data_IF_781936372201
#
_entry.id   IF_781936372201
#
_cell.length_a   1.000
_cell.length_b   1.000
_cell.length_c   1.000
_cell.angle_alpha   90.00
_cell.angle_beta   90.00
_cell.angle_gamma   90.00
#
_symmetry.space_group_name_H-M   'P 1'
#
loop_
_entity.id
_entity.type
_entity.pdbx_description
1 polymer ?
#
# COMPACT_ATOMS: atom_id res chain seq x y z
N UNK A 1 22.11 2.22 19.46
CA UNK A 1 21.43 2.55 18.00
C UNK A 1 22.64 1.98 17.48
N UNK A 2 24.01 2.56 17.36
CA UNK A 2 24.88 2.18 16.54
C UNK A 2 24.81 0.82 16.08
N UNK A 3 25.17 -0.17 17.49
CA UNK A 3 25.10 -2.06 17.18
C UNK A 3 23.59 -2.45 16.20
N UNK A 4 22.60 -1.71 16.09
CA UNK A 4 21.52 -2.52 15.22
C UNK A 4 21.45 -1.91 14.61
N UNK A 5 22.82 -0.81 13.58
CA UNK A 5 22.95 -0.85 12.37
C UNK A 5 24.04 -1.80 11.88
N UNK A 6 24.61 -2.26 13.09
CA UNK A 6 25.86 -3.63 12.43
C UNK A 6 25.20 -4.42 12.17
N UNK A 7 24.25 -5.12 12.39
CA UNK A 7 23.82 -6.92 13.09
C UNK A 7 22.72 -6.67 11.36
N UNK A 8 22.49 -5.52 10.55
CA UNK A 8 22.04 -5.98 8.90
C UNK A 8 23.02 -6.25 7.72
N UNK A 9 24.55 -6.30 8.07
CA UNK A 9 24.96 -6.31 6.77
C UNK A 9 25.13 -7.93 6.44
N UNK A 10 24.80 -9.21 6.98
CA UNK A 10 24.80 -9.90 6.53
C UNK A 10 23.34 -11.14 6.39
N UNK A 11 23.27 -10.30 4.71
CA UNK A 11 22.14 -11.39 4.16
C UNK A 11 22.24 -11.50 2.66
N UNK A 12 23.36 -12.87 2.32
CA UNK A 12 23.70 -13.05 0.89
C UNK A 12 22.31 -13.38 0.15
N UNK A 13 22.28 -13.67 -1.11
CA UNK A 13 21.80 -13.79 -2.00
C UNK A 13 20.72 -14.81 -1.96
N UNK A 14 19.47 -14.41 -1.27
CA UNK A 14 18.27 -15.41 -1.29
C UNK A 14 17.46 -14.88 -2.62
N UNK A 15 17.22 -16.02 -3.49
CA UNK A 15 16.32 -15.83 -4.18
C UNK A 15 14.68 -15.43 -4.01
N UNK A 16 14.63 -14.97 -4.73
CA UNK A 16 12.76 -14.33 -5.29
C UNK A 16 11.65 -15.94 -4.28
N UNK A 17 11.27 -15.46 -3.67
CA UNK A 17 10.34 -16.43 -2.93
C UNK A 17 8.94 -15.38 -3.19
N UNK A 18 8.15 -15.76 -3.70
CA UNK A 18 7.09 -15.43 -3.29
C UNK A 18 6.87 -14.85 -2.25
N UNK A 19 6.36 -13.75 -0.99
CA UNK A 19 5.98 -13.97 0.04
C UNK A 19 4.46 -13.83 -0.04
N UNK A 20 3.43 -14.54 -0.11
CA UNK A 20 2.11 -14.84 0.09
C UNK A 20 1.81 -14.96 0.98
N UNK A 21 0.93 -13.35 1.34
CA UNK A 21 0.51 -13.31 2.88
C UNK A 21 -0.11 -14.45 2.96
N UNK A 22 0.35 -15.26 4.63
CA UNK A 22 -0.27 -16.39 4.87
C UNK A 22 -1.84 -16.17 5.15
N UNK A 23 -2.82 -16.15 4.40
CA UNK A 23 -4.27 -16.58 4.97
C UNK A 23 -4.71 -17.59 5.70
N UNK A 24 -5.21 -17.22 6.48
CA UNK A 24 -6.04 -18.26 7.38
C UNK A 24 -7.86 -18.29 7.15
N UNK A 25 -8.25 -18.65 5.98
CA UNK A 25 -9.85 -18.59 5.51
C UNK A 25 -10.87 -19.64 6.05
N UNK A 26 -11.75 -18.96 7.04
CA UNK A 26 -12.39 -19.61 7.91
C UNK A 26 -13.69 -19.66 6.97
N UNK A 27 -14.36 -20.63 5.88
CA UNK A 27 -15.59 -20.63 5.17
C UNK A 27 -16.49 -21.11 6.21
N UNK A 28 -17.55 -21.02 6.00
CA UNK A 28 -19.00 -21.35 6.41
C UNK A 28 -19.25 -23.03 5.97
N UNK A 29 -18.30 -22.91 4.48
CA UNK A 29 -18.21 -24.48 3.97
C UNK A 29 -17.02 -24.59 3.73
N UNK A 30 -16.61 -25.77 4.28
CA UNK A 30 -15.44 -26.97 4.13
C UNK A 30 -15.07 -27.20 2.51
N UNK A 31 -14.68 -26.50 1.71
CA UNK A 31 -13.64 -26.64 0.55
C UNK A 31 -14.42 -26.66 -1.01
N UNK A 32 -15.23 -25.84 -1.23
CA UNK A 32 -15.62 -25.67 -2.57
C UNK A 32 -15.24 -24.18 -2.96
N UNK A 33 -15.42 -23.30 -2.01
CA UNK A 33 -15.25 -21.72 -2.06
C UNK A 33 -13.50 -21.33 -2.82
N UNK A 34 -12.73 -21.79 -2.71
CA UNK A 34 -11.09 -21.18 -2.31
C UNK A 34 -10.62 -21.18 -3.86
N UNK A 35 -10.95 -21.75 -4.85
CA UNK A 35 -10.07 -21.37 -6.02
C UNK A 35 -11.05 -20.26 -7.01
N UNK A 36 -12.12 -19.59 -6.26
CA UNK A 36 -12.79 -18.04 -7.08
C UNK A 36 -12.56 -17.53 -5.68
N UNK A 37 -12.70 -17.66 -4.87
CA UNK A 37 -11.96 -16.45 -3.90
C UNK A 37 -10.92 -16.26 -3.63
N UNK A 38 -9.63 -17.30 -4.12
CA UNK A 38 -8.38 -17.33 -4.39
C UNK A 38 -8.10 -16.44 -5.78
N UNK A 39 -9.05 -16.57 -7.07
CA UNK A 39 -8.82 -16.11 -7.74
C UNK A 39 -9.41 -14.48 -7.97
N UNK A 40 -10.12 -14.06 -6.99
CA UNK A 40 -10.84 -12.98 -6.99
C UNK A 40 -9.90 -11.97 -6.19
N UNK A 41 -9.20 -12.44 -5.14
CA UNK A 41 -8.19 -11.72 -4.45
C UNK A 41 -7.05 -12.05 -5.01
N UNK A 42 -6.55 -12.75 -6.22
CA UNK A 42 -5.37 -12.59 -7.05
C UNK A 42 -5.48 -11.86 -8.36
N UNK A 43 -6.62 -11.65 -8.80
CA UNK A 43 -7.09 -10.94 -10.03
C UNK A 43 -6.20 -9.38 -9.60
N UNK A 44 -6.24 -8.84 -8.68
CA UNK A 44 -5.18 -7.28 -8.75
C UNK A 44 -3.62 -7.71 -9.32
N UNK A 45 -3.87 -8.96 -10.30
CA UNK A 45 -2.43 -9.34 -10.40
C UNK A 45 -2.21 -9.63 -11.32
N UNK A 46 -3.02 -10.60 -12.09
CA UNK A 46 -2.73 -10.93 -13.86
C UNK A 46 -4.60 -11.01 -14.30
N UNK A 47 -4.28 -10.59 -15.52
CA UNK A 47 -5.80 -10.92 -16.28
C UNK A 47 -5.61 -11.96 -17.32
N UNK A 48 -6.61 -13.10 -17.16
CA UNK A 48 -6.84 -14.16 -17.97
C UNK A 48 -7.89 -15.22 -17.65
N UNK A 49 -8.54 -15.04 -16.44
CA UNK A 49 -9.16 -16.45 -16.28
C UNK A 49 -10.68 -16.33 -16.03
N UNK A 50 -11.74 -16.68 -16.22
CA UNK A 50 -12.87 -16.95 -16.19
C UNK A 50 -13.28 -16.76 -14.76
N UNK A 51 -13.41 -15.26 -14.43
CA UNK A 51 -13.75 -14.60 -12.90
C UNK A 51 -14.54 -13.32 -13.22
N UNK A 52 -15.73 -12.92 -12.48
CA UNK A 52 -16.58 -12.44 -12.36
C UNK A 52 -15.86 -10.71 -12.85
N UNK A 53 -16.64 -9.92 -13.44
CA UNK A 53 -16.11 -8.84 -14.26
C UNK A 53 -16.67 -7.70 -12.99
N UNK A 54 -16.23 -7.20 -12.40
CA UNK A 54 -16.41 -6.11 -11.86
C UNK A 54 -17.00 -5.09 -12.65
N UNK A 55 -18.14 -4.19 -12.36
CA UNK A 55 -19.44 -3.44 -13.31
C UNK A 55 -19.34 -2.17 -12.53
N UNK A 56 -19.25 -2.43 -11.40
CA UNK A 56 -19.52 -0.65 -10.20
C UNK A 56 -19.44 -1.62 -8.79
N UNK A 57 -19.12 -0.73 -8.16
CA UNK A 57 -19.08 -0.24 -6.22
C UNK A 57 -19.97 1.64 -5.72
N UNK A 58 -20.03 0.50 -4.85
CA UNK A 58 -20.62 1.64 -3.83
C UNK A 58 -19.49 2.68 -3.30
N UNK A 59 -19.70 3.80 -2.99
CA UNK A 59 -19.00 4.54 -2.08
C UNK A 59 -18.31 3.62 -0.53
N UNK A 60 -16.48 3.90 -0.18
CA UNK A 60 -16.22 3.08 0.69
C UNK A 60 -16.98 3.43 2.28
N UNK A 61 -17.62 2.59 2.67
CA UNK A 61 -18.36 3.15 4.40
C UNK A 61 -16.94 2.72 4.76
N UNK A 62 -16.52 4.10 5.57
CA UNK A 62 -15.30 4.55 6.71
C UNK A 62 -15.47 3.71 8.13
N UNK A 63 -17.36 3.92 8.35
CA UNK A 63 -17.70 3.84 9.61
C UNK A 63 -17.31 2.25 10.00
N UNK A 64 -18.01 1.24 9.20
CA UNK A 64 -17.55 -0.52 9.26
C UNK A 64 -16.75 -0.80 7.94
N UNK A 65 -16.02 0.44 7.63
CA UNK A 65 -14.64 -0.32 7.04
C UNK A 65 -15.41 -1.00 5.65
N UNK A 66 -16.14 -1.27 5.18
CA UNK A 66 -17.40 -2.11 4.27
C UNK A 66 -16.66 -1.27 2.19
N UNK A 67 -16.05 -2.33 1.48
CA UNK A 67 -16.56 -2.17 0.44
C UNK A 67 -17.17 -3.55 -0.22
N UNK A 68 -17.93 -2.45 -1.08
CA UNK A 68 -19.03 -3.43 -1.57
C UNK A 68 -18.83 -3.42 -3.36
N UNK A 69 -18.97 -4.16 -3.98
CA UNK A 69 -18.48 -4.31 -5.06
C UNK A 69 -19.62 -5.31 -6.49
N UNK A 70 -19.77 -4.65 -7.29
CA UNK A 70 -20.66 -5.32 -8.29
C UNK A 70 -20.08 -6.12 -8.75
N UNK A 71 -20.21 -7.60 -9.79
CA UNK A 71 -19.95 -8.25 -10.13
C UNK A 71 -20.82 -8.68 -11.56
N UNK A 72 -20.46 -9.13 -12.59
CA UNK A 72 -21.20 -9.92 -13.15
C UNK A 72 -20.57 -11.22 -13.80
N UNK A 73 -21.40 -12.08 -13.66
CA UNK A 73 -21.58 -13.89 -13.90
C UNK A 73 -21.49 -13.90 -14.96
N UNK A 74 -20.54 -14.43 -15.61
CA UNK A 74 -19.98 -15.41 -16.88
C UNK A 74 -19.49 -16.63 -17.26
N UNK A 75 -19.30 -17.48 -16.23
CA UNK A 75 -18.96 -18.70 -16.45
C UNK A 75 -19.81 -19.73 -15.81
N UNK A 76 -19.22 -20.66 -16.53
CA UNK A 76 -20.66 -21.88 -16.01
C UNK A 76 -19.94 -22.02 -14.56
N UNK A 77 -18.86 -22.47 -14.22
CA UNK A 77 -18.77 -22.56 -12.89
C UNK A 77 -19.54 -21.27 -11.58
N UNK A 78 -19.26 -20.00 -12.30
CA UNK A 78 -20.30 -19.29 -11.21
C UNK A 78 -21.52 -19.10 -11.11
N UNK A 79 -22.45 -20.21 -12.22
CA UNK A 79 -23.67 -19.96 -12.41
C UNK A 79 -24.00 -21.67 -11.31
N UNK A 80 -23.13 -22.15 -11.16
CA UNK A 80 -22.93 -23.65 -10.25
C UNK A 80 -23.20 -23.09 -8.77
N UNK A 81 -22.33 -22.36 -8.86
CA UNK A 81 -22.12 -21.85 -7.25
C UNK A 81 -23.41 -20.62 -6.52
N UNK A 82 -23.28 -19.70 -7.45
CA UNK A 82 -24.40 -18.69 -7.34
C UNK A 82 -25.88 -19.14 -8.45
N UNK A 83 -26.96 -20.10 -8.26
CA UNK A 83 -27.58 -20.12 -9.03
C UNK A 83 -28.88 -19.29 -9.24
N UNK A 84 -29.60 -19.01 -10.59
CA UNK A 84 -29.97 -17.75 -10.95
C UNK A 84 -30.04 -16.40 -11.10
N UNK A 85 -28.58 -16.22 -10.19
CA UNK A 85 -28.18 -14.94 -10.37
C UNK A 85 -27.34 -14.72 -11.80
N UNK A 86 -27.53 -13.51 -12.36
CA UNK A 86 -26.78 -13.09 -13.57
C UNK A 86 -25.43 -12.17 -12.68
N UNK A 87 -25.77 -11.38 -11.56
CA UNK A 87 -25.11 -10.82 -11.47
C UNK A 87 -24.75 -11.23 -9.64
N UNK A 88 -23.61 -10.11 -9.03
CA UNK A 88 -22.82 -10.72 -7.67
C UNK A 88 -22.57 -9.29 -7.08
N UNK A 89 -23.44 -9.35 -5.97
CA UNK A 89 -22.73 -7.88 -4.81
C UNK A 89 -21.46 -8.63 -3.76
N UNK A 90 -20.82 -8.21 -3.93
CA UNK A 90 -19.80 -8.75 -2.84
C UNK A 90 -19.03 -7.66 -2.06
N UNK A 91 -19.59 -7.83 -0.70
CA UNK A 91 -19.00 -6.88 0.43
C UNK A 91 -18.10 -7.44 0.93
N UNK A 92 -16.78 -6.81 1.32
CA UNK A 92 -16.14 -7.39 2.43
C UNK A 92 -15.64 -5.94 3.06
N UNK A 93 -14.73 -5.80 4.69
CA UNK A 93 -14.47 -4.79 5.34
C UNK A 93 -14.88 -5.63 7.16
N UNK A 94 -15.00 -4.74 8.31
CA UNK A 94 -14.78 -5.75 9.13
C UNK A 94 -15.46 -6.88 9.73
N UNK A 95 -15.09 -8.26 10.08
CA UNK A 95 -15.82 -9.03 10.35
C UNK A 95 -16.96 -8.88 11.23
N UNK A 96 -16.98 -8.14 12.26
CA UNK A 96 -18.25 -8.11 13.56
C UNK A 96 -19.42 -7.30 12.60
N UNK A 97 -19.01 -6.22 12.08
CA UNK A 97 -20.04 -5.33 11.52
C UNK A 97 -20.62 -6.01 10.36
N UNK A 98 -19.67 -6.82 9.15
CA UNK A 98 -20.47 -7.01 8.49
C UNK A 98 -21.60 -8.47 8.98
N UNK A 99 -20.98 -9.04 9.90
CA UNK A 99 -21.97 -10.18 10.65
C UNK A 99 -23.21 -9.63 10.97
N UNK A 100 -23.25 -8.66 11.94
CA UNK A 100 -24.49 -7.97 12.18
C UNK A 100 -25.23 -7.50 10.87
N UNK A 101 -24.97 -7.61 10.03
CA UNK A 101 -25.27 -7.17 8.85
C UNK A 101 -26.10 -8.55 7.72
N UNK A 102 -25.76 -9.64 7.93
CA UNK A 102 -25.76 -10.96 7.65
C UNK A 102 -27.27 -11.26 8.15
N UNK A 103 -27.77 -11.99 6.71
CA UNK A 103 -29.14 -12.69 7.62
C UNK A 103 -29.02 -14.22 7.07
N UNK A 104 -27.97 -14.35 6.20
CA UNK A 104 -27.80 -15.85 5.93
C UNK A 104 -26.29 -16.15 5.78
N UNK A 105 -25.57 -17.34 5.99
CA UNK A 105 -24.38 -17.79 5.81
C UNK A 105 -24.68 -18.79 4.95
N UNK A 106 -23.53 -18.99 3.96
CA UNK A 106 -23.34 -20.08 2.85
C UNK A 106 -22.76 -21.54 3.41
N UNK A 107 -23.44 -21.93 3.23
CA UNK A 107 -22.67 -23.60 3.40
C UNK A 107 -22.51 -24.10 2.11
N UNK A 108 -22.30 -25.33 1.80
CA UNK A 108 -21.75 -26.03 0.77
C UNK A 108 -23.25 -26.73 -0.27
N UNK A 109 -24.11 -27.05 0.84
CA UNK A 109 -25.63 -26.78 0.31
C UNK A 109 -26.02 -26.22 0.01
N UNK A 110 -25.78 -24.56 -0.14
CA UNK A 110 -26.47 -23.66 -0.24
C UNK A 110 -27.10 -22.57 0.65
N UNK A 111 -27.20 -21.41 0.69
CA UNK A 111 -27.44 -20.56 1.71
C UNK A 111 -28.33 -21.08 3.19
N UNK A 112 -27.76 -20.64 4.27
CA UNK A 112 -29.38 -21.35 5.09
C UNK A 112 -29.53 -19.70 5.72
N UNK A 113 -30.62 -19.65 6.56
CA UNK A 113 -30.66 -18.42 7.57
C UNK A 113 -30.17 -18.52 8.52
N UNK A 114 -29.40 -17.42 9.26
CA UNK A 114 -27.71 -17.08 10.22
C UNK A 114 -28.89 -17.14 11.24
N UNK A 115 -28.82 -18.45 12.19
CA UNK A 115 -29.92 -18.35 13.45
C UNK A 115 -28.70 -17.63 14.76
N UNK A 116 -29.20 -17.59 15.74
CA UNK A 116 -28.64 -16.81 17.07
C UNK A 116 -27.26 -18.04 17.26
N UNK A 117 -27.34 -18.96 17.06
CA UNK A 117 -26.24 -19.76 17.54
C UNK A 117 -25.26 -19.93 16.39
N UNK A 118 -25.56 -19.81 15.64
CA UNK A 118 -24.47 -19.63 14.00
C UNK A 118 -24.14 -18.70 13.96
N UNK A 119 -24.44 -17.57 14.32
CA UNK A 119 -23.85 -16.09 14.71
C UNK A 119 -22.73 -16.27 15.66
N UNK A 120 -23.50 -16.55 16.54
CA UNK A 120 -22.50 -16.72 18.17
C UNK A 120 -21.26 -17.69 17.57
N UNK A 121 -21.53 -18.47 16.79
CA UNK A 121 -20.32 -19.73 16.12
C UNK A 121 -19.23 -18.98 15.64
N UNK A 122 -19.74 -18.17 14.51
CA UNK A 122 -19.27 -17.18 13.87
C UNK A 122 -18.11 -15.83 14.54
N UNK A 123 -18.83 -15.40 15.44
CA UNK A 123 -18.43 -14.51 16.05
C UNK A 123 -16.89 -15.10 17.67
N UNK A 124 -17.41 -16.61 17.95
CA UNK A 124 -16.32 -17.28 18.66
C UNK A 124 -15.46 -17.49 17.48
N UNK A 125 -15.24 -17.84 16.10
CA UNK A 125 -14.02 -17.51 15.24
C UNK A 125 -13.23 -16.63 14.95
N UNK A 126 -14.44 -15.42 14.94
CA UNK A 126 -13.99 -14.09 15.15
C UNK A 126 -12.61 -13.69 15.98
N UNK A 127 -13.03 -14.45 17.33
CA UNK A 127 -12.55 -13.53 18.69
C UNK A 127 -11.19 -14.88 18.68
N UNK A 128 -11.41 -15.93 18.35
CA UNK A 128 -10.38 -16.69 17.78
C UNK A 128 -9.25 -16.32 17.41
N UNK A 129 -9.79 -15.97 15.88
CA UNK A 129 -8.46 -15.22 14.87
C UNK A 129 -7.71 -13.89 15.53
N UNK A 130 -8.78 -13.26 16.03
CA UNK A 130 -8.29 -11.85 16.48
C UNK A 130 -7.12 -12.24 17.75
N UNK A 131 -7.75 -12.95 18.85
CA UNK A 131 -6.75 -13.79 20.02
C UNK A 131 -5.15 -14.24 19.42
N UNK A 132 -5.51 -14.89 18.40
CA UNK A 132 -4.23 -15.55 17.31
C UNK A 132 -3.69 -14.81 17.01
N UNK A 133 -3.94 -13.28 16.74
CA UNK A 133 -3.31 -12.10 16.22
C UNK A 133 -3.48 -11.95 15.16
N UNK A 134 -4.78 -12.48 14.35
CA UNK A 134 -4.51 -12.24 13.20
C UNK A 134 -5.63 -10.62 12.97
N UNK A 135 -5.72 -9.88 11.50
CA UNK A 135 -6.62 -9.26 11.23
C UNK A 135 -7.46 -9.91 10.81
N UNK A 136 -9.18 -9.99 10.91
CA UNK A 136 -10.16 -10.56 10.23
C UNK A 136 -11.29 -9.74 9.63
N UNK A 137 -10.98 -10.50 8.03
CA UNK A 137 -12.03 -9.71 7.29
C UNK A 137 -13.19 -10.34 7.23
N UNK A 138 -14.47 -9.95 6.81
CA UNK A 138 -15.70 -10.46 6.76
C UNK A 138 -15.79 -10.58 5.08
N UNK A 139 -16.39 -11.25 4.26
CA UNK A 139 -16.80 -11.66 3.26
C UNK A 139 -18.11 -11.93 3.11
N UNK A 140 -19.16 -11.57 2.22
CA UNK A 140 -20.27 -11.64 2.33
C UNK A 140 -21.08 -11.36 0.92
N UNK A 141 -21.78 -11.85 0.20
CA UNK A 141 -22.42 -11.77 -0.63
C UNK A 141 -23.80 -11.78 -0.82
N UNK A 142 -24.57 -11.43 -2.24
CA UNK A 142 -26.41 -11.50 -2.09
C UNK A 142 -26.00 -11.57 -4.09
N UNK A 143 -27.00 -12.29 -4.51
CA UNK A 143 -27.43 -12.33 -5.40
C UNK A 143 -28.67 -11.17 -6.25
N UNK A 144 -27.87 -11.20 -7.54
CA UNK A 144 -28.75 -9.99 -8.41
C UNK A 144 -29.08 -10.66 -9.71
N UNK A 145 -30.63 -10.67 -9.87
CA UNK A 145 -31.25 -10.95 -11.34
C UNK A 145 -30.77 -10.46 -12.14
N UNK A 146 -30.78 -8.90 -11.94
CA UNK A 146 -30.59 -7.54 -12.87
C UNK A 146 -29.62 -6.48 -11.89
N UNK A 147 -29.32 -5.67 -12.76
CA UNK A 147 -28.56 -3.87 -12.02
C UNK A 147 -29.52 -3.46 -11.40
N UNK A 148 -29.59 -2.53 -10.47
CA UNK A 148 -30.44 -2.40 -10.18
C UNK A 148 -30.41 -0.35 -10.96
N UNK A 149 -31.25 0.28 -10.62
CA UNK A 149 -30.84 1.95 -11.53
C UNK A 149 -30.54 2.53 -10.61
N UNK A 150 -30.30 2.41 -9.30
CA UNK A 150 -29.60 2.98 -8.07
C UNK A 150 -28.83 2.47 -7.29
N UNK A 151 -27.76 3.04 -7.11
CA UNK A 151 -26.77 1.53 -6.11
C UNK A 151 -26.89 3.01 -4.63
N UNK A 152 -27.23 2.08 -3.82
CA UNK A 152 -27.51 2.56 -2.36
C UNK A 152 -27.17 1.51 -1.25
N UNK A 153 -26.92 1.97 -0.03
CA UNK A 153 -26.23 1.49 1.66
C UNK A 153 -27.54 0.14 2.12
N UNK A 154 -28.85 0.32 1.40
CA UNK A 154 -29.29 -0.94 1.72
C UNK A 154 -28.98 -2.37 1.05
N UNK A 155 -28.12 -2.12 -0.06
CA UNK A 155 -27.87 -3.12 -0.78
C UNK A 155 -26.86 -4.27 0.47
N UNK A 156 -26.49 -3.73 1.38
CA UNK A 156 -25.32 -3.73 2.33
C UNK A 156 -26.05 -4.37 3.39
N UNK A 157 -27.24 -4.88 3.65
CA UNK A 157 -28.61 -5.16 4.62
C UNK A 157 -28.52 -6.73 4.00
N UNK A 158 -28.88 -7.92 4.92
CA UNK A 158 -29.59 -8.69 4.52
C UNK A 158 -28.49 -10.16 4.01
N UNK A 159 -27.12 -10.09 4.21
CA UNK A 159 -26.36 -10.35 2.94
C UNK A 159 -25.94 -11.88 3.75
N UNK A 160 -25.51 -13.01 2.89
CA UNK A 160 -25.35 -13.99 3.07
C UNK A 160 -23.88 -14.24 2.91
N UNK A 161 -23.11 -14.18 4.57
CA UNK A 161 -22.01 -14.66 4.92
C UNK A 161 -21.29 -15.75 4.37
N UNK A 162 -20.06 -15.76 3.70
CA UNK A 162 -19.78 -16.42 2.91
C UNK A 162 -18.33 -17.14 3.84
N UNK A 163 -17.79 -16.19 4.13
CA UNK A 163 -16.15 -16.82 5.01
C UNK A 163 -15.56 -15.26 5.74
N UNK A 164 -14.85 -15.52 6.80
CA UNK A 164 -13.94 -14.88 7.18
C UNK A 164 -12.20 -15.25 6.77
N UNK A 165 -11.62 -14.02 6.78
CA UNK A 165 -10.59 -14.34 5.97
C UNK A 165 -9.41 -14.20 7.10
N UNK A 166 -8.80 -14.80 7.39
CA UNK A 166 -7.61 -14.11 8.80
C UNK A 166 -6.41 -13.85 7.84
N UNK A 167 -6.51 -12.45 7.78
CA UNK A 167 -5.26 -11.90 7.30
C UNK A 167 -4.01 -11.70 8.53
N UNK A 168 -3.01 -12.85 8.60
CA UNK A 168 -1.89 -12.41 9.30
C UNK A 168 -1.05 -11.34 8.85
N UNK A 169 -1.29 -10.02 9.18
CA UNK A 169 -0.30 -9.17 8.88
C UNK A 169 0.96 -9.43 9.44
N UNK A 170 1.63 -10.01 8.75
CA UNK A 170 3.02 -9.95 8.66
C UNK A 170 2.98 -8.46 8.92
N UNK A 171 4.19 -8.39 9.91
CA UNK A 171 4.46 -6.58 9.69
C UNK A 171 4.83 -6.60 8.78
N UNK A 172 4.70 -5.14 8.41
CA UNK A 172 4.04 -5.15 7.21
C UNK A 172 5.41 -4.39 6.16
N UNK A 173 6.51 -5.12 6.44
CA UNK A 173 7.76 -5.48 5.28
C UNK A 173 6.83 -6.29 4.18
N UNK A 174 6.44 -5.18 3.22
CA UNK A 174 6.79 -5.52 1.66
C UNK A 174 7.47 -5.56 1.47
N UNK A 175 7.64 -6.89 0.95
CA UNK A 175 9.32 -7.06 0.48
C UNK A 175 9.60 -6.00 -0.30
N UNK A 176 10.96 -5.74 0.69
CA UNK A 176 11.15 -4.02 0.34
C UNK A 176 11.44 -3.97 -1.11
N UNK A 177 10.39 -3.27 -1.98
CA UNK A 177 10.86 -2.73 -3.04
C UNK A 177 12.24 -1.92 -3.64
N UNK A 178 12.71 -1.83 -4.37
CA UNK A 178 13.67 -1.13 -4.94
C UNK A 178 13.79 0.58 -4.54
N UNK A 179 12.91 0.92 -3.99
CA UNK A 179 12.26 2.19 -3.65
C UNK A 179 12.62 2.35 -1.98
N UNK A 180 11.77 1.14 -1.71
CA UNK A 180 11.98 1.07 -0.13
C UNK A 180 13.10 0.98 0.24
N UNK A 181 13.94 0.05 -0.10
CA UNK A 181 15.52 -0.08 0.01
C UNK A 181 16.33 1.07 -0.19
N UNK A 182 15.84 2.14 -1.39
CA UNK A 182 16.55 3.43 -1.54
C UNK A 182 16.44 4.14 -0.36
N UNK A 183 14.87 4.30 0.08
CA UNK A 183 14.43 5.15 0.79
C UNK A 183 15.05 5.21 2.42
N UNK A 184 15.56 3.56 2.65
CA UNK A 184 16.22 3.22 3.68
C UNK A 184 18.11 3.60 3.75
N UNK A 185 18.44 3.46 2.77
CA UNK A 185 19.71 4.16 2.57
C UNK A 185 19.63 5.81 2.60
N UNK A 186 19.14 6.49 2.01
CA UNK A 186 19.05 7.58 1.47
C UNK A 186 18.79 8.48 3.29
N UNK A 187 17.16 7.46 3.66
CA UNK A 187 17.72 8.10 5.52
C UNK A 187 18.81 7.74 6.09
N UNK A 188 19.49 7.00 5.83
CA UNK A 188 20.94 6.54 6.78
C UNK A 188 21.89 7.55 6.14
N UNK A 189 21.83 8.11 5.04
CA UNK A 189 22.76 9.24 4.26
C UNK A 189 22.61 10.49 5.37
N UNK A 190 21.23 10.86 5.19
CA UNK A 190 20.85 12.09 5.29
C UNK A 190 20.71 12.08 7.05
N UNK A 191 20.69 11.30 7.93
CA UNK A 191 20.78 11.08 8.95
C UNK A 191 22.70 11.01 9.45
N UNK A 192 23.38 10.47 8.77
CA UNK A 192 24.88 10.80 8.80
C UNK A 192 25.25 12.27 8.68
N UNK A 193 24.86 12.80 7.41
CA UNK A 193 25.30 14.41 7.03
C UNK A 193 24.66 14.78 8.48
N UNK A 194 23.51 15.24 8.65
CA UNK A 194 22.67 15.98 10.13
C UNK A 194 23.97 16.00 11.01
N UNK A 195 25.02 14.57 11.70
CA UNK A 195 25.42 14.79 12.94
C UNK A 195 26.52 15.03 12.59
N UNK A 196 27.80 14.83 11.32
CA UNK A 196 28.87 14.28 11.18
C UNK A 196 29.45 15.44 10.40
N UNK A 197 28.46 16.26 9.59
CA UNK A 197 29.13 16.89 9.05
C UNK A 197 30.12 16.74 7.74
N UNK A 198 30.04 15.46 7.28
CA UNK A 198 30.91 15.17 6.09
C UNK A 198 30.32 14.87 4.74
N UNK A 199 31.07 14.96 3.82
CA UNK A 199 31.23 15.18 2.60
C UNK A 199 29.77 14.41 1.89
N UNK A 200 28.59 14.98 1.48
CA UNK A 200 27.44 14.34 1.15
C UNK A 200 27.79 12.93 0.09
N UNK A 201 28.41 13.10 -0.86
CA UNK A 201 29.13 12.00 -2.13
C UNK A 201 29.72 11.18 -1.53
N UNK A 202 30.83 11.54 -0.33
CA UNK A 202 31.28 10.49 0.27
C UNK A 202 30.77 9.65 0.55
N UNK A 203 29.76 9.92 1.84
CA UNK A 203 28.56 9.42 2.94
C UNK A 203 27.51 8.37 1.88
N UNK A 204 27.16 9.43 0.81
CA UNK A 204 26.34 8.50 -0.44
C UNK A 204 26.44 7.56 -1.06
N UNK A 205 27.94 7.52 -1.33
CA UNK A 205 28.41 6.26 -2.25
C UNK A 205 29.13 5.55 -1.00
N UNK A 206 29.40 5.70 -0.13
CA UNK A 206 30.33 4.65 1.06
C UNK A 206 28.90 3.77 1.76
N UNK A 207 27.78 4.68 1.39
CA UNK A 207 26.50 3.52 2.39
C UNK A 207 25.78 2.95 1.04
N UNK A 208 25.94 3.25 -0.16
CA UNK A 208 25.21 2.64 -1.52
C UNK A 208 26.68 1.73 -1.94
N UNK A 209 27.33 1.46 -1.50
CA UNK A 209 28.74 0.29 -1.49
C UNK A 209 27.99 -0.55 -0.61
N UNK A 210 28.09 0.17 1.12
CA UNK A 210 28.20 -1.05 2.14
C UNK A 210 26.57 -1.71 2.17
N UNK A 211 25.81 -1.58 1.23
CA UNK A 211 24.26 -1.99 1.18
C UNK A 211 24.31 -2.96 -0.36
N UNK A 212 25.57 -2.93 -1.31
CA UNK A 212 25.39 -3.66 -2.01
C UNK A 212 24.40 -2.98 -3.13
N UNK A 213 23.95 -1.58 -3.52
CA UNK A 213 22.95 -0.99 -4.01
C UNK A 213 22.99 -1.23 -5.50
N UNK A 214 21.70 -1.89 -6.31
CA UNK A 214 21.63 -1.48 -7.77
C UNK A 214 22.02 -0.15 -8.28
N UNK A 215 21.99 -0.29 -9.53
CA UNK A 215 22.45 1.09 -10.45
C UNK A 215 21.06 1.96 -10.20
N UNK A 216 19.59 1.41 -10.08
CA UNK A 216 18.30 2.21 -9.63
C UNK A 216 18.67 2.62 -8.54
N UNK A 217 18.37 1.94 -7.18
CA UNK A 217 18.78 2.32 -6.29
C UNK A 217 19.74 3.49 -5.91
N UNK A 218 20.75 3.00 -6.85
CA UNK A 218 21.79 4.72 -6.44
C UNK A 218 21.78 5.45 -6.99
N UNK A 219 20.72 5.64 -8.46
CA UNK A 219 20.01 6.67 -8.81
C UNK A 219 19.17 7.17 -7.78
N UNK A 220 18.09 6.50 -7.68
CA UNK A 220 16.84 7.39 -6.76
C UNK A 220 17.86 7.42 -5.28
N UNK A 221 18.39 7.02 -4.03
CA UNK A 221 19.02 7.62 -3.43
C UNK A 221 19.61 8.71 -3.76
N UNK A 222 20.55 8.87 -4.51
CA UNK A 222 21.25 10.21 -5.07
C UNK A 222 20.38 11.26 -4.92
N UNK A 223 19.07 11.07 -5.42
CA UNK A 223 18.11 12.53 -6.25
C UNK A 223 17.56 12.65 -4.97
N UNK A 224 16.88 11.74 -4.33
CA UNK A 224 16.31 12.01 -2.69
C UNK A 224 17.26 12.72 -1.67
N UNK A 225 18.58 12.25 -1.80
CA UNK A 225 19.52 12.69 -0.46
C UNK A 225 19.83 14.61 -1.29
N UNK A 226 20.36 14.45 -2.23
CA UNK A 226 20.44 16.13 -3.04
C UNK A 226 19.41 16.70 -3.17
N UNK A 227 18.18 16.44 -3.51
CA UNK A 227 17.16 17.49 -3.07
C UNK A 227 16.16 17.49 -1.75
N UNK A 228 16.25 16.87 -0.80
CA UNK A 228 16.06 16.61 0.64
C UNK A 228 17.00 18.00 1.43
N UNK A 229 18.53 18.04 0.86
CA UNK A 229 19.35 18.52 1.23
C UNK A 229 19.11 20.10 0.64
N UNK A 230 19.10 20.43 -1.00
CA UNK A 230 18.97 21.61 -1.29
C UNK A 230 17.56 22.41 -1.03
N UNK A 231 16.45 21.74 -0.64
CA UNK A 231 15.44 22.09 -0.12
C UNK A 231 14.91 22.01 1.48
N UNK A 232 16.11 21.92 1.99
CA UNK A 232 15.84 21.82 3.85
C UNK A 232 15.33 22.89 4.37
N UNK A 233 15.48 24.17 3.65
CA UNK A 233 14.99 25.13 4.66
C UNK A 233 13.11 25.33 4.23
N UNK A 234 12.55 24.78 2.87
CA UNK A 234 11.54 24.48 2.30
C UNK A 234 10.60 23.87 3.46
N UNK A 235 11.71 22.03 3.24
CA UNK A 235 10.93 21.49 3.89
C UNK A 235 10.36 21.67 5.17
N UNK A 236 11.62 22.03 6.04
CA UNK A 236 11.57 22.57 7.47
C UNK A 236 10.39 23.70 8.16
N UNK A 237 10.21 24.57 6.71
CA UNK A 237 8.90 25.53 6.95
C UNK A 237 7.59 25.20 6.61
N UNK A 238 7.47 23.71 5.89
CA UNK A 238 6.42 23.07 5.92
C UNK A 238 6.40 22.36 7.09
N UNK A 239 7.27 21.40 7.49
CA UNK A 239 7.41 20.60 8.95
C UNK A 239 6.51 21.78 10.08
N UNK A 240 7.19 23.23 10.38
CA UNK A 240 6.64 23.33 11.13
C UNK A 240 5.43 24.52 11.26
N UNK A 241 4.95 24.30 9.85
CA UNK A 241 3.28 25.06 9.65
C UNK A 241 2.53 23.37 10.21
N UNK A 242 2.97 22.26 9.77
CA UNK A 242 1.75 21.11 10.33
C UNK A 242 2.26 20.63 11.75
N UNK A 243 3.67 20.62 12.09
CA UNK A 243 3.68 20.38 13.44
C UNK A 243 4.17 21.25 14.86
N UNK A 244 3.17 21.78 14.50
CA UNK A 244 3.45 22.79 15.71
C UNK A 244 3.50 22.88 16.97
N UNK A 245 2.97 22.03 17.64
CA UNK A 245 3.70 21.54 18.89
C UNK A 245 5.67 20.74 19.26
N UNK A 246 5.82 20.78 17.89
CA UNK A 246 7.40 19.93 17.70
C UNK A 246 7.89 20.27 16.84
N UNK A 247 8.63 21.50 16.84
CA UNK A 247 9.16 22.18 15.83
C UNK A 247 10.38 21.02 15.33
N UNK A 248 11.10 21.11 13.96
CA UNK A 248 11.35 20.64 13.39
C UNK A 248 13.46 20.47 14.36
N UNK A 249 13.40 21.80 14.96
CA UNK A 249 14.95 21.42 15.84
C UNK A 249 14.77 20.49 17.00
N UNK A 250 12.89 20.09 17.62
CA UNK A 250 13.19 19.28 18.88
C UNK A 250 12.89 18.18 18.49
N UNK A 251 12.73 18.00 17.04
CA UNK A 251 12.37 16.77 16.30
C UNK A 251 13.72 15.82 16.26
N UNK A 252 13.57 14.24 16.35
CA UNK A 252 14.40 13.00 16.92
C UNK A 252 14.83 13.38 15.17
N UNK A 253 16.67 13.41 14.99
CA UNK A 253 16.84 13.63 13.21
C UNK A 253 16.53 12.57 12.74
N UNK A 254 16.23 11.23 13.09
CA UNK A 254 15.71 10.17 12.10
C UNK A 254 14.15 10.85 11.74
N UNK A 255 13.40 11.27 12.65
CA UNK A 255 11.86 11.39 13.06
C UNK A 255 11.79 12.67 11.87
N UNK A 256 12.29 13.77 12.05
CA UNK A 256 12.60 14.85 10.86
C UNK A 256 13.64 14.84 9.59
N UNK A 257 14.40 13.74 9.49
CA UNK A 257 14.60 13.12 8.10
C UNK A 257 13.55 12.50 7.19
N UNK A 258 12.54 11.50 8.05
CA UNK A 258 11.57 10.73 7.68
C UNK A 258 10.69 11.58 6.83
N UNK A 259 10.40 12.88 7.74
CA UNK A 259 9.20 13.91 7.31
C UNK A 259 9.43 14.70 6.14
N UNK A 260 10.77 14.86 6.67
CA UNK A 260 11.09 15.82 5.37
C UNK A 260 11.15 14.72 3.50
N UNK A 261 11.69 14.06 3.98
CA UNK A 261 11.47 12.48 2.30
C UNK A 261 9.88 12.37 2.22
N UNK A 262 9.16 12.34 2.79
CA UNK A 262 7.69 12.45 2.69
C UNK A 262 7.39 13.54 1.71
N UNK A 263 7.47 14.62 2.47
CA UNK A 263 7.17 16.05 2.21
C UNK A 263 7.53 16.21 0.59
N UNK A 264 8.95 16.11 0.80
CA UNK A 264 9.49 15.98 -0.84
C UNK A 264 8.84 15.25 -2.01
N UNK A 265 8.21 13.74 -1.68
CA UNK A 265 7.65 13.05 -2.36
C UNK A 265 6.37 13.41 -2.49
N UNK A 266 5.61 13.80 -1.74
CA UNK A 266 4.46 14.85 -2.06
C UNK A 266 4.38 15.97 -3.03
N UNK A 267 5.61 16.31 -2.78
CA UNK A 267 5.34 17.66 -3.55
C UNK A 267 5.66 17.11 -5.28
N UNK A 268 6.29 15.89 -4.94
CA UNK A 268 6.35 15.97 -6.59
C UNK A 268 5.30 14.23 -6.64
N UNK A 269 4.50 14.77 -7.66
CA UNK A 269 2.78 14.36 -7.68
C UNK A 269 3.25 12.96 -8.51
N UNK A 270 4.18 12.58 -8.97
CA UNK A 270 4.41 11.39 -10.24
C UNK A 270 5.45 10.54 -9.34
N UNK A 271 6.29 10.76 -7.95
CA UNK A 271 6.83 10.09 -7.64
C UNK A 271 6.03 8.47 -6.79
N UNK A 272 5.19 8.31 -5.90
CA UNK A 272 4.74 7.71 -5.57
C UNK A 272 2.65 8.16 -5.22
N UNK A 273 2.07 7.24 -5.18
CA UNK A 273 0.95 7.60 -3.77
C UNK A 273 0.66 8.13 -3.09
N UNK A 274 -0.20 8.86 -2.70
CA UNK A 274 0.07 9.88 -0.91
C UNK A 274 0.31 8.81 -0.31
N UNK A 275 -0.63 7.35 -0.09
CA UNK A 275 -1.11 6.41 0.86
C UNK A 275 0.56 5.75 0.62
N UNK A 276 0.50 5.25 -0.17
CA UNK A 276 2.23 4.66 -0.22
C UNK A 276 3.61 5.29 0.65
N UNK A 277 3.71 6.41 0.25
CA UNK A 277 4.55 7.55 0.90
C UNK A 277 4.23 7.39 2.60
N UNK A 278 3.07 7.75 2.97
CA UNK A 278 2.95 7.79 4.12
C UNK A 278 2.95 6.02 4.99
N UNK A 279 2.76 5.12 4.26
CA UNK A 279 2.63 3.47 4.67
C UNK A 279 4.29 3.57 4.48
N UNK A 280 5.50 4.22 3.66
CA UNK A 280 6.61 3.60 3.80
C UNK A 280 7.59 4.79 4.94
N UNK A 281 6.75 5.88 5.29
CA UNK A 281 7.51 6.78 6.24
C UNK A 281 7.50 6.37 7.59
N UNK A 282 6.13 5.50 7.86
CA UNK A 282 5.61 5.01 8.89
C UNK A 282 6.69 3.93 9.50
N UNK A 283 6.77 2.63 8.05
CA UNK A 283 7.97 1.70 8.23
C UNK A 283 9.29 2.10 8.24
N UNK A 284 9.68 3.19 7.96
CA UNK A 284 10.79 3.80 8.00
C UNK A 284 11.12 4.31 9.82
N UNK A 285 10.02 4.74 10.60
CA UNK A 285 9.53 5.33 11.72
C UNK A 285 10.44 3.68 12.41
N UNK A 286 9.05 2.69 12.22
CA UNK A 286 9.12 1.41 12.97
C UNK A 286 10.86 0.65 12.92
N UNK A 287 11.42 1.25 11.91
CA UNK A 287 12.84 0.57 11.47
C UNK A 287 13.91 0.97 12.57
N UNK A 288 13.89 2.38 12.14
CA UNK A 288 14.85 3.64 12.71
C UNK A 288 14.44 4.26 13.84
N UNK A 289 12.92 4.06 14.77
CA UNK A 289 12.66 4.85 15.34
C UNK A 289 12.08 3.97 16.94
N UNK A 290 11.65 5.42 17.27
CA UNK A 290 10.56 3.89 18.90
C UNK A 290 8.47 4.41 17.98
N UNK A 291 7.55 3.47 18.88
CA UNK A 291 6.97 3.09 18.69
C UNK A 291 5.92 4.58 18.78
N UNK A 292 6.32 5.71 19.62
CA UNK A 292 5.50 6.68 19.84
C UNK A 292 6.09 7.74 18.48
N UNK A 293 7.01 7.50 17.56
CA UNK A 293 7.05 8.52 15.99
C UNK A 293 6.16 7.75 14.83
N UNK A 294 6.04 6.39 15.38
CA UNK A 294 4.66 5.68 14.61
C UNK A 294 3.25 6.67 14.38
N UNK A 295 2.42 6.88 15.60
CA UNK A 295 1.27 7.77 15.88
C UNK A 295 1.63 9.12 15.12
N UNK A 296 3.40 9.81 15.94
CA UNK A 296 3.36 11.44 15.34
C UNK A 296 3.58 11.48 13.42
N UNK A 297 3.86 10.50 13.30
CA UNK A 297 4.38 10.85 11.77
C UNK A 297 3.09 10.87 10.88
N UNK A 298 2.60 9.82 11.21
CA UNK A 298 1.76 9.05 10.19
C UNK A 298 0.22 10.49 10.91
N UNK A 299 0.24 11.03 11.89
CA UNK A 299 -0.85 12.50 12.51
C UNK A 299 -0.18 13.66 11.28
N UNK A 300 0.87 13.94 11.22
CA UNK A 300 1.65 14.80 10.68
C UNK A 300 1.64 14.60 9.20
N UNK A 301 1.90 13.63 8.43
CA UNK A 301 1.53 13.34 7.05
C UNK A 301 0.23 12.98 6.75
N UNK A 302 -0.53 12.94 7.37
CA UNK A 302 -2.12 12.85 7.27
C UNK A 302 -2.62 14.36 6.98
N UNK A 303 -2.46 15.24 8.20
CA UNK A 303 -2.61 16.12 8.10
C UNK A 303 -1.98 17.28 6.53
N UNK A 304 -1.31 16.96 6.48
CA UNK A 304 -0.28 17.55 5.25
C UNK A 304 -0.97 16.76 3.69
N UNK A 305 -1.58 15.54 3.99
CA UNK A 305 -2.22 14.95 2.67
C UNK A 305 -3.71 15.39 2.15
N UNK A 306 -4.34 15.88 3.27
CA UNK A 306 -5.65 16.06 3.53
C UNK A 306 -5.25 17.60 3.23
N UNK A 307 -4.78 18.71 3.19
CA UNK A 307 -4.64 20.31 2.78
C UNK A 307 -3.75 20.11 1.84
N UNK A 308 -4.55 19.97 0.36
CA UNK A 308 -3.86 19.86 -0.58
C UNK A 308 -3.29 20.96 -1.15
N UNK A 309 -1.86 21.02 -1.17
CA UNK A 309 -0.73 21.64 -0.82
C UNK A 309 -0.55 22.87 -2.05
N UNK A 310 -1.46 23.70 -2.11
CA UNK A 310 -2.03 24.43 -3.11
C UNK A 310 -2.11 26.04 -3.19
N UNK A 311 -2.22 26.75 -2.10
CA UNK A 311 -2.08 28.10 -2.07
C UNK A 311 -0.74 29.11 -1.38
N UNK A 312 0.19 28.34 -0.73
CA UNK A 312 1.66 29.33 -0.51
C UNK A 312 2.99 27.91 -1.05
N UNK A 313 2.54 26.43 -1.02
CA UNK A 313 3.35 25.46 -1.76
C UNK A 313 3.37 25.74 -2.94
N UNK A 314 2.87 26.33 -4.06
CA UNK A 314 2.90 26.31 -5.27
C UNK A 314 3.75 26.73 -6.04
N UNK A 315 4.25 27.70 -5.76
CA UNK A 315 6.02 28.60 -6.02
C UNK A 315 7.11 27.49 -5.27
N UNK A 316 6.93 26.85 -4.10
CA UNK A 316 7.98 25.70 -3.56
C UNK A 316 8.33 24.35 -4.01
N UNK A 317 6.69 24.07 -4.24
CA UNK A 317 6.34 22.64 -4.93
C UNK A 317 6.89 22.62 -7.05
N UNK A 318 6.29 23.77 -6.95
CA UNK A 318 6.79 23.81 -8.80
C UNK A 318 9.04 24.38 -9.31
N UNK A 319 9.48 24.95 -7.66
CA UNK A 319 10.90 24.49 -7.46
C UNK A 319 11.33 23.44 -7.64
N UNK A 320 11.03 23.03 -6.65
CA UNK A 320 10.97 21.09 -6.13
C UNK A 320 10.47 20.53 -7.53
N UNK A 321 9.75 20.76 -8.01
CA UNK A 321 9.31 19.27 -9.60
C UNK A 321 10.24 19.92 -10.47
N UNK A 322 10.63 21.32 -10.24
CA UNK A 322 12.00 21.57 -11.90
C UNK A 322 13.24 20.88 -11.70
N UNK A 323 13.45 21.08 -10.45
CA UNK A 323 15.04 20.40 -9.47
C UNK A 323 14.75 18.85 -10.25
N UNK A 324 13.66 18.43 -9.52
CA UNK A 324 13.91 16.35 -9.61
C UNK A 324 13.68 16.01 -10.91
N UNK A 325 13.12 17.16 -12.15
CA UNK A 325 13.03 16.80 -13.38
C UNK A 325 14.19 16.85 -14.16
N UNK A 326 15.35 18.03 -13.45
CA UNK A 326 17.03 18.17 -13.91
C UNK A 326 17.14 17.11 -13.16
N UNK A 327 17.47 16.65 -12.12
CA UNK A 327 18.39 15.20 -11.41
C UNK A 327 17.70 14.19 -12.47
N UNK A 328 16.69 13.79 -12.87
CA UNK A 328 15.93 12.38 -13.50
C UNK A 328 16.59 12.95 -14.82
N UNK A 329 16.90 13.86 -15.81
CA UNK A 329 17.47 14.35 -17.03
C UNK A 329 18.89 14.26 -17.01
N UNK A 330 19.46 14.29 -16.38
CA UNK A 330 21.06 14.36 -15.75
C UNK A 330 21.27 13.11 -15.65
N UNK A 331 20.61 11.93 -14.70
CA UNK A 331 20.68 10.83 -14.38
C UNK A 331 20.68 9.91 -15.71
N UNK A 332 20.36 9.77 -16.76
CA UNK A 332 19.90 9.35 -18.06
C UNK A 332 21.07 9.43 -19.09
N UNK A 333 21.69 8.55 -18.67
CA UNK A 333 23.29 8.04 -19.64
C UNK A 333 23.30 8.79 -21.08
N UNK A 334 23.39 9.55 -21.61
CA UNK A 334 23.86 9.68 -22.84
C UNK A 334 23.77 7.98 -24.13
N UNK A 335 23.94 6.68 -23.74
CA UNK A 335 23.99 6.07 -23.63
C UNK A 335 22.47 5.08 -24.29
N UNK A 336 21.36 5.85 -23.47
CA UNK A 336 20.31 4.92 -23.50
C UNK A 336 19.38 5.46 -24.88
N UNK A 337 19.81 6.94 -24.96
CA UNK A 337 19.04 7.71 -26.13
C UNK A 337 20.07 7.14 -27.19
N UNK A 338 21.28 6.72 -27.64
CA UNK A 338 22.19 6.74 -28.55
C UNK A 338 21.40 5.13 -29.05
N UNK A 339 21.36 4.34 -27.95
CA UNK A 339 20.62 2.80 -28.71
C UNK A 339 19.47 3.05 -29.10
N UNK A 340 18.34 3.41 -28.22
CA UNK A 340 16.83 4.41 -28.99
C UNK A 340 16.77 5.19 -30.21
N UNK A 341 18.01 5.61 -30.20
CA UNK A 341 18.21 6.32 -31.57
C UNK A 341 18.29 5.39 -32.74
N UNK A 342 19.67 4.22 -32.09
CA UNK A 342 19.68 3.56 -33.41
C UNK A 342 19.09 2.38 -33.91
N UNK A 343 18.44 2.06 -32.95
CA UNK A 343 17.10 0.62 -32.69
C UNK A 343 15.84 1.71 -33.97
N UNK A 344 15.65 2.96 -33.28
CA UNK A 344 14.33 3.75 -34.32
C UNK A 344 14.77 3.65 -35.71
N UNK A 345 16.12 4.32 -35.83
CA UNK A 345 17.00 4.34 -37.24
C UNK A 345 17.12 3.12 -38.42
N UNK A 346 17.25 1.92 -37.17
CA UNK A 346 17.65 0.37 -37.93
C UNK A 346 16.07 -0.20 -38.17
N UNK A 347 14.89 -0.19 -37.34
CA UNK A 347 13.85 -0.39 -37.28
C UNK A 347 12.55 -0.03 -37.80
N UNK A 348 12.57 1.80 -38.00
CA UNK A 348 11.58 2.45 -38.51
C UNK A 348 10.17 2.16 -38.21
N UNK A 349 9.76 1.71 -37.11
CA UNK A 349 8.76 1.29 -36.10
C UNK A 349 8.65 2.72 -34.62
N UNK A 350 7.50 3.55 -35.02
CA UNK A 350 7.15 4.14 -33.50
C UNK A 350 6.68 3.44 -32.80
N UNK A 351 7.02 3.66 -31.15
CA UNK A 351 6.25 3.06 -30.28
C UNK A 351 4.94 3.96 -29.81
N UNK A 352 4.02 3.96 -30.31
CA UNK A 352 2.83 4.16 -30.30
C UNK A 352 1.70 3.37 -30.61
N UNK A 353 1.28 2.16 -29.28
CA UNK A 353 0.35 1.76 -29.41
C UNK A 353 -0.07 0.83 -27.60
#
# INVERSE_FOLDING_TARGET
MMERIAAQGELGPAGVASERAVSRIIHGAALAGSALLDGMLDSQISPGTDLPRQVASLPYDALDCLLTTFHELRGERESEMFPGATHLVLTRGAAEPLLGRAAHEHLPEGPLPLDTSRSASWLENIEELERDGWRVLGVAWQPLEDMPPALDSDMERDLCLLALLGIQETEHQSPATERSIARRIALQVLFELDCTGHGAQTVTDARLFAQNATRKQARYVRILVNLVRRHRAILDEILRHYAIDWPPEQLATVDRNILRMAILEFAIARSAPVAVVINEAIELARLFSGDESFDFINGVLGAIADEDLETEALSSRSRILRDYRASMLEQEEPGALAEVREAVLENGESPVK
#
